data_IF_550633824488
#
_entry.id   IF_550633824488
#
_cell.length_a   1.000
_cell.length_b   1.000
_cell.length_c   1.000
_cell.angle_alpha   90.00
_cell.angle_beta   90.00
_cell.angle_gamma   90.00
#
_symmetry.space_group_name_H-M   'P 1'
#
loop_
_entity.id
_entity.type
_entity.pdbx_description
1 polymer ?
#
# COMPACT_ATOMS: atom_id res chain seq x y z
N UNK A 1 -8.90 -33.83 -2.44
CA UNK A 1 -9.63 -32.77 -3.23
C UNK A 1 -9.23 -31.75 -2.76
N UNK A 2 -8.16 -30.80 -2.90
CA UNK A 2 -8.08 -29.66 -2.85
C UNK A 2 -8.84 -28.81 -2.14
N UNK A 3 -9.30 -28.43 -1.06
CA UNK A 3 -10.43 -27.46 -0.39
C UNK A 3 -10.06 -26.39 -1.26
N UNK A 4 -10.83 -25.75 -1.85
CA UNK A 4 -10.38 -23.75 -2.46
C UNK A 4 -10.59 -22.90 -1.33
N UNK A 5 -10.59 -23.04 -0.13
CA UNK A 5 -10.71 -22.26 0.82
C UNK A 5 -8.96 -22.55 1.82
N UNK A 6 -8.28 -23.41 1.10
CA UNK A 6 -6.99 -23.55 2.06
C UNK A 6 -6.29 -23.25 0.81
N UNK A 7 -6.62 -22.92 -0.07
CA UNK A 7 -5.53 -21.64 -0.89
C UNK A 7 -5.59 -20.32 -0.68
N UNK A 8 -6.88 -19.82 -0.47
CA UNK A 8 -7.33 -18.31 -0.20
C UNK A 8 -6.38 -18.37 1.34
N UNK A 9 -6.56 -18.90 2.24
CA UNK A 9 -5.51 -19.05 3.80
C UNK A 9 -4.46 -18.74 3.47
N UNK A 10 -3.79 -19.61 2.42
CA UNK A 10 -2.15 -19.50 2.14
C UNK A 10 -1.31 -18.88 1.25
N UNK A 11 -2.73 -17.69 0.93
CA UNK A 11 -2.59 -16.66 -0.22
C UNK A 11 -2.31 -15.29 0.87
N UNK A 12 -2.98 -15.58 2.16
CA UNK A 12 -3.39 -14.60 2.67
C UNK A 12 -2.16 -14.87 3.99
N UNK A 13 -1.86 -15.68 4.32
CA UNK A 13 -0.68 -16.19 5.13
C UNK A 13 0.42 -15.79 4.25
N UNK A 14 0.91 -15.62 2.99
CA UNK A 14 2.17 -15.23 2.32
C UNK A 14 2.03 -13.48 2.24
N UNK A 15 0.45 -12.85 1.84
CA UNK A 15 0.32 -11.58 1.85
C UNK A 15 0.80 -10.95 3.52
N UNK A 16 0.17 -11.70 4.82
CA UNK A 16 0.64 -11.18 6.02
C UNK A 16 2.48 -11.86 6.17
N UNK A 17 3.39 -12.30 5.20
CA UNK A 17 4.39 -11.92 5.62
C UNK A 17 4.83 -10.12 5.61
N UNK A 18 6.20 -10.49 6.26
CA UNK A 18 6.34 -9.13 7.33
C UNK A 18 7.12 -8.56 5.58
N UNK A 19 7.98 -9.09 5.06
CA UNK A 19 8.32 -8.26 3.74
C UNK A 19 7.69 -7.94 2.39
N UNK A 20 6.63 -9.39 2.47
CA UNK A 20 5.37 -8.49 1.20
C UNK A 20 4.44 -7.66 1.66
N UNK A 21 4.27 -7.48 3.38
CA UNK A 21 3.32 -6.45 3.64
C UNK A 21 4.09 -5.06 3.92
N UNK A 22 5.28 -4.82 3.52
CA UNK A 22 6.53 -3.91 3.84
C UNK A 22 6.52 -3.57 2.43
N UNK A 23 6.84 -4.21 1.07
CA UNK A 23 6.58 -3.84 0.00
C UNK A 23 4.78 -3.21 -0.25
N UNK A 24 3.75 -3.91 -0.01
CA UNK A 24 2.62 -2.80 -0.14
C UNK A 24 2.30 -1.51 1.20
N UNK A 25 3.33 -1.63 2.08
CA UNK A 25 3.08 -0.48 2.72
C UNK A 25 3.53 0.80 1.99
N UNK A 26 4.84 0.63 1.31
CA UNK A 26 5.56 0.98 0.91
C UNK A 26 5.09 1.66 -0.28
N UNK A 27 4.31 1.15 -1.36
CA UNK A 27 4.00 1.16 -2.38
C UNK A 27 2.49 1.95 -2.20
N UNK A 28 1.66 2.33 -1.12
CA UNK A 28 0.46 2.64 -1.06
C UNK A 28 0.98 3.84 -0.86
N UNK A 29 1.92 3.74 0.68
CA UNK A 29 2.49 5.24 1.10
C UNK A 29 3.01 6.38 -0.17
N UNK A 30 3.75 5.56 -1.17
CA UNK A 30 4.45 5.99 -2.16
C UNK A 30 3.32 6.83 -3.50
N UNK A 31 2.24 5.90 -3.51
CA UNK A 31 1.42 6.42 -4.31
C UNK A 31 0.32 7.39 -3.95
N UNK A 32 0.11 7.23 -2.80
CA UNK A 32 -0.85 8.47 -1.83
C UNK A 32 0.62 9.61 -1.94
N UNK A 33 1.48 9.64 -1.78
CA UNK A 33 2.48 10.94 -2.05
C UNK A 33 2.45 11.14 -3.39
N UNK A 34 2.54 10.61 -4.31
CA UNK A 34 2.50 11.15 -5.84
C UNK A 34 1.50 11.23 -6.10
N UNK A 35 0.17 11.06 -5.59
CA UNK A 35 -1.04 11.37 -6.03
C UNK A 35 -1.13 12.90 -5.86
N UNK A 36 -1.12 13.21 -4.14
CA UNK A 36 -1.03 14.12 -3.69
C UNK A 36 0.21 15.31 -4.02
N UNK A 37 0.89 15.04 -4.16
CA UNK A 37 1.96 16.24 -5.05
C UNK A 37 1.80 16.14 -6.64
N UNK A 38 0.94 15.41 -7.24
CA UNK A 38 0.55 15.85 -8.38
C UNK A 38 -1.32 16.81 -8.40
N UNK A 39 -1.61 16.55 -7.47
CA UNK A 39 -2.99 17.27 -7.13
C UNK A 39 -2.42 19.22 -6.79
N UNK A 40 -1.51 18.69 -5.82
CA UNK A 40 -1.06 19.55 -5.25
C UNK A 40 0.85 19.65 -5.46
N UNK A 41 1.24 20.27 -6.70
CA UNK A 41 2.74 19.85 -6.71
C UNK A 41 3.69 20.86 -6.54
N UNK A 42 2.94 22.34 -5.82
CA UNK A 42 3.76 23.81 -5.49
C UNK A 42 3.79 23.94 -4.04
N UNK A 43 3.07 22.62 -2.85
CA UNK A 43 2.97 22.76 -1.36
C UNK A 43 4.19 22.62 -0.71
N UNK A 44 5.20 24.10 -1.03
CA UNK A 44 6.52 24.33 0.47
C UNK A 44 5.94 24.27 1.50
N UNK A 45 4.81 25.12 1.75
CA UNK A 45 4.12 25.27 2.88
C UNK A 45 2.70 25.38 3.17
N UNK A 46 2.49 25.22 4.26
CA UNK A 46 0.99 25.23 4.37
C UNK A 46 0.74 26.83 4.29
N UNK A 47 -0.74 27.22 3.72
CA UNK A 47 -1.03 28.27 2.87
C UNK A 47 -1.70 28.98 4.70
N UNK A 48 -0.80 30.18 4.50
CA UNK A 48 -1.47 30.87 6.40
C UNK A 48 -2.65 31.30 5.76
N UNK A 49 -4.09 31.45 6.79
CA UNK A 49 -4.84 32.09 6.51
C UNK A 49 -4.70 33.85 6.27
#
# INVERSE_FOLDING_TARGET
MQKSSDQRSYLLRYISLAPVLAVLAVSIAFSTWAIFNFIFPDLLFHPIP
#
